data_IF_791514318234
#
_entry.id   IF_791514318234
#
_cell.length_a   1.000
_cell.length_b   1.000
_cell.length_c   1.000
_cell.angle_alpha   90.00
_cell.angle_beta   90.00
_cell.angle_gamma   90.00
#
_symmetry.space_group_name_H-M   'P 1'
#
loop_
_entity.id
_entity.type
_entity.pdbx_description
1 polymer ?
#
# COMPACT_ATOMS: atom_id res chain seq x y z
N UNK A 1 8.56 -22.84 -8.95
CA UNK A 1 8.90 -21.07 -8.23
C UNK A 1 9.98 -20.26 -8.36
N UNK A 2 9.87 -19.09 -8.72
CA UNK A 2 10.51 -18.57 -8.97
C UNK A 2 11.15 -17.01 -7.57
N UNK A 3 11.74 -16.90 -7.13
CA UNK A 3 11.97 -15.76 -6.09
C UNK A 3 11.98 -14.31 -7.10
N UNK A 4 11.22 -13.59 -5.77
CA UNK A 4 11.15 -12.07 -6.27
C UNK A 4 11.69 -11.31 -4.61
N UNK A 5 12.27 -10.21 -5.03
CA UNK A 5 12.77 -9.37 -4.47
C UNK A 5 11.31 -8.33 -3.67
N UNK A 6 10.38 -8.60 -4.06
CA UNK A 6 9.56 -7.58 -3.19
C UNK A 6 7.82 -8.26 -3.20
N UNK A 7 7.25 -8.26 -2.28
CA UNK A 7 5.95 -8.33 -1.99
C UNK A 7 4.80 -7.64 -2.10
N UNK A 8 3.48 -7.88 -2.28
CA UNK A 8 2.79 -6.91 -2.06
C UNK A 8 1.48 -7.66 -1.98
N UNK A 9 1.67 -6.73 -0.33
CA UNK A 9 0.56 -7.23 0.70
C UNK A 9 -1.41 -6.51 0.73
N UNK A 10 -1.58 -7.08 1.25
CA UNK A 10 -3.26 -6.11 1.85
C UNK A 10 -3.40 -7.06 2.90
N UNK A 11 -4.17 -5.64 4.21
CA UNK A 11 -4.49 -5.54 5.63
C UNK A 11 -5.89 -5.34 5.26
N UNK A 12 -6.15 -5.58 6.65
CA UNK A 12 -7.91 -5.40 6.78
C UNK A 12 -7.42 -4.97 8.48
N UNK A 13 -8.61 -4.20 8.84
CA UNK A 13 -8.69 -3.60 10.25
C UNK A 13 -10.15 -4.53 10.18
N UNK A 14 -10.65 -5.27 10.53
CA UNK A 14 -12.33 -5.76 11.15
C UNK A 14 -13.27 -5.05 11.79
N UNK A 15 -12.63 -4.40 12.55
CA UNK A 15 -13.73 -3.05 13.27
C UNK A 15 -14.15 -1.85 12.41
N UNK A 16 -12.97 -1.18 12.08
CA UNK A 16 -13.29 0.08 11.28
C UNK A 16 -13.78 -0.41 9.43
N UNK A 17 -13.35 -1.72 9.28
CA UNK A 17 -13.77 -2.21 7.59
C UNK A 17 -12.41 -1.27 6.13
N UNK A 18 -11.52 -0.96 7.04
CA UNK A 18 -10.67 -0.41 6.53
C UNK A 18 -9.45 -1.22 5.97
N UNK A 19 -8.84 -1.57 4.54
CA UNK A 19 -8.11 -2.02 4.23
C UNK A 19 -6.83 -1.13 3.49
N UNK A 20 -5.56 -1.51 3.67
CA UNK A 20 -4.32 -0.84 3.29
C UNK A 20 -3.53 -1.78 2.48
N UNK A 21 -3.22 -1.15 1.23
CA UNK A 21 -1.99 -1.73 0.55
C UNK A 21 -0.67 -1.42 1.11
N UNK A 22 0.55 -2.46 0.73
CA UNK A 22 1.65 -2.64 1.27
C UNK A 22 2.51 -2.94 0.27
N UNK A 23 3.61 -2.21 -0.60
CA UNK A 23 4.65 -3.04 -1.19
C UNK A 23 6.22 -3.10 -0.31
N UNK A 24 6.72 -3.95 -0.36
CA UNK A 24 8.06 -4.06 0.60
C UNK A 24 8.67 -5.60 -0.37
N UNK A 25 10.50 -4.40 0.13
CA UNK A 25 11.59 -5.72 -0.32
C UNK A 25 11.32 -6.81 0.74
N UNK A 26 11.76 -7.84 0.35
CA UNK A 26 11.93 -9.41 1.35
C UNK A 26 12.92 -8.68 2.18
N UNK A 27 12.80 -8.92 3.50
CA UNK A 27 13.50 -9.09 4.38
C UNK A 27 13.70 -7.59 5.22
N UNK A 28 12.68 -6.62 4.51
CA UNK A 28 12.06 -5.24 5.17
C UNK A 28 10.80 -6.15 6.10
N UNK A 29 10.62 -5.18 7.73
CA UNK A 29 9.35 -5.28 8.55
C UNK A 29 8.83 -3.69 8.40
N UNK A 30 7.32 -4.15 7.80
CA UNK A 30 6.17 -2.80 7.66
C UNK A 30 5.85 -3.35 8.91
N UNK A 31 5.14 -1.74 9.46
CA UNK A 31 3.99 -1.73 10.31
C UNK A 31 2.68 -1.71 10.09
N UNK A 32 1.79 -2.08 10.74
CA UNK A 32 -0.16 -1.54 10.35
C UNK A 32 -0.35 -1.85 12.01
N UNK A 33 -1.38 -0.27 12.48
CA UNK A 33 -1.91 -0.45 13.75
C UNK A 33 -0.65 -0.81 14.81
N UNK A 34 -0.64 -1.45 15.70
CA UNK A 34 -0.20 -2.77 16.47
C UNK A 34 0.97 -3.83 15.52
N UNK A 35 0.56 -4.04 14.84
CA UNK A 35 1.49 -5.40 13.79
C UNK A 35 2.88 -4.65 13.43
N UNK A 36 3.15 -5.70 13.50
CA UNK A 36 4.80 -5.73 12.86
C UNK A 36 5.02 -7.23 11.61
N UNK A 37 4.99 -6.68 10.87
CA UNK A 37 5.12 -7.99 9.47
C UNK A 37 6.21 -7.70 9.07
N UNK A 38 7.20 -8.83 8.89
CA UNK A 38 8.46 -8.77 8.59
C UNK A 38 8.37 -10.20 6.78
N UNK A 39 8.68 -9.33 5.86
CA UNK A 39 8.81 -10.56 5.05
C UNK A 39 10.17 -11.26 5.27
N UNK A 40 9.96 -12.62 4.75
CA UNK A 40 11.33 -13.39 4.76
C UNK A 40 11.57 -13.81 3.22
N UNK A 41 10.72 -14.21 2.86
CA UNK A 41 10.71 -14.81 1.23
C UNK A 41 9.54 -14.52 0.27
N UNK A 42 9.14 -14.21 -0.77
CA UNK A 42 8.39 -14.20 -1.85
C UNK A 42 8.52 -14.76 -2.98
N UNK A 43 7.59 -16.10 -3.44
CA UNK A 43 7.58 -16.73 -4.50
C UNK A 43 6.58 -16.58 -6.01
N UNK A 44 6.65 -16.48 -6.83
CA UNK A 44 5.54 -16.84 -8.07
C UNK A 44 5.82 -18.05 -9.10
N UNK A 45 5.13 -18.47 -9.06
CA UNK A 45 4.67 -19.83 -10.27
C UNK A 45 5.13 -19.24 -11.73
N UNK A 46 5.90 -20.46 -12.49
CA UNK A 46 6.00 -19.73 -13.86
C UNK A 46 5.01 -19.48 -14.69
N UNK A 47 5.02 -18.63 -15.84
CA UNK A 47 3.78 -18.00 -16.22
C UNK A 47 3.46 -19.11 -17.03
N UNK A 48 3.71 -20.10 -17.27
CA UNK A 48 3.11 -21.63 -18.28
C UNK A 48 2.50 -22.56 -16.79
N UNK A 49 2.29 -22.28 -15.78
CA UNK A 49 1.47 -22.94 -14.92
C UNK A 49 0.76 -22.30 -14.11
N UNK A 50 -0.18 -22.93 -13.10
CA UNK A 50 -1.19 -22.03 -12.21
C UNK A 50 -0.92 -20.83 -11.50
N UNK A 51 -1.33 -19.70 -12.22
CA UNK A 51 -0.26 -18.13 -11.60
C UNK A 51 -0.38 -18.56 -9.68
N UNK A 52 0.34 -18.43 -8.74
CA UNK A 52 0.42 -18.61 -7.66
C UNK A 52 1.42 -17.40 -7.07
N UNK A 53 1.33 -16.70 -6.61
CA UNK A 53 2.43 -16.29 -5.48
C UNK A 53 1.99 -16.74 -3.91
N UNK A 54 3.90 -16.68 -3.60
CA UNK A 54 3.37 -17.52 -1.73
C UNK A 54 4.33 -16.36 -1.25
N UNK A 55 4.23 -16.47 -0.03
CA UNK A 55 4.96 -15.23 0.81
C UNK A 55 5.28 -15.66 2.05
N UNK A 56 6.55 -16.14 2.33
CA UNK A 56 6.64 -16.91 3.92
C UNK A 56 6.51 -15.22 4.62
N UNK A 57 5.77 -14.91 5.74
CA UNK A 57 5.75 -13.48 6.53
C UNK A 57 5.46 -14.14 7.86
N UNK A 58 6.20 -13.49 8.74
CA UNK A 58 6.80 -13.76 10.20
C UNK A 58 5.65 -12.14 10.70
N UNK A 59 4.71 -12.76 11.33
CA UNK A 59 3.77 -11.22 12.16
C UNK A 59 4.13 -11.21 13.49
N UNK A 60 4.11 -10.09 14.11
CA UNK A 60 4.06 -10.00 15.60
C UNK A 60 3.11 -8.57 16.01
N UNK A 61 2.46 -8.68 17.27
CA UNK A 61 1.92 -7.65 17.60
C UNK A 61 2.86 -6.52 18.49
N UNK A 62 2.81 -6.08 18.61
CA UNK A 62 3.74 -4.61 19.82
C UNK A 62 2.93 -4.99 21.11
N UNK A 63 3.32 -5.29 22.41
CA UNK A 63 2.80 -4.79 23.88
C UNK A 63 2.74 -3.46 23.90
N UNK A 64 2.40 -3.51 24.85
CA UNK A 64 2.52 -1.78 25.84
C UNK A 64 3.92 -1.86 26.88
N UNK A 65 4.22 -2.93 27.49
CA UNK A 65 5.16 -3.37 28.19
C UNK A 65 6.64 -3.82 27.41
N UNK A 66 6.67 -3.37 26.63
CA UNK A 66 8.02 -3.93 25.64
C UNK A 66 8.08 -5.64 25.21
N UNK A 67 6.76 -6.47 25.91
CA UNK A 67 6.27 -7.66 25.04
C UNK A 67 6.34 -8.31 23.42
N UNK A 68 6.54 -8.31 23.28
CA UNK A 68 5.76 -8.37 21.42
C UNK A 68 5.16 -10.52 21.75
N UNK A 69 3.99 -10.43 20.97
CA UNK A 69 3.21 -11.49 20.58
C UNK A 69 3.44 -11.95 19.54
N UNK A 70 3.78 -13.19 19.28
CA UNK A 70 3.45 -14.09 17.93
C UNK A 70 2.21 -13.83 17.50
N UNK A 71 1.89 -13.36 16.29
CA UNK A 71 0.18 -13.69 15.60
C UNK A 71 0.45 -14.44 14.83
N UNK A 72 1.96 -15.27 13.58
CA UNK A 72 1.52 -15.47 12.62
C UNK A 72 3.13 -15.85 12.35
N UNK A 73 3.68 -16.87 11.81
CA UNK A 73 5.13 -17.07 11.45
C UNK A 73 4.76 -18.67 10.10
N UNK A 74 4.64 -18.12 8.73
CA UNK A 74 4.42 -19.63 7.59
C UNK A 74 3.90 -18.66 6.49
N UNK A 75 3.80 -19.56 5.40
CA UNK A 75 3.50 -19.09 4.05
C UNK A 75 2.30 -18.82 3.75
N UNK A 76 2.24 -17.73 2.94
CA UNK A 76 0.65 -17.32 2.69
C UNK A 76 0.70 -17.29 1.42
N UNK A 77 -0.78 -17.65 0.94
CA UNK A 77 -0.76 -17.87 -0.69
C UNK A 77 -1.86 -16.85 -1.42
N UNK A 78 -1.29 -16.27 -2.28
CA UNK A 78 -2.55 -15.16 -2.87
C UNK A 78 -3.73 -15.81 -3.60
N UNK A 79 -3.20 -16.93 -4.11
CA UNK A 79 -4.75 -17.56 -4.80
C UNK A 79 -5.68 -18.03 -3.53
N UNK A 80 -4.80 -18.70 -2.48
CA UNK A 80 -5.51 -19.06 -1.28
C UNK A 80 -5.26 -19.01 -0.18
N UNK A 81 -5.69 -17.44 0.44
CA UNK A 81 -5.19 -17.39 1.65
C UNK A 81 -5.50 -17.88 3.22
N UNK A 82 -7.07 -19.00 2.41
CA UNK A 82 -7.66 -19.56 3.71
C UNK A 82 -6.51 -20.93 3.63
N UNK A 83 -6.03 -21.43 3.14
CA UNK A 83 -5.05 -22.59 3.44
C UNK A 83 -3.77 -22.32 4.22
N UNK A 84 -3.54 -20.68 4.95
CA UNK A 84 -2.72 -20.06 5.26
C UNK A 84 -2.77 -19.09 6.55
N UNK A 85 -3.98 -18.95 6.91
CA UNK A 85 -5.24 -17.54 7.43
C UNK A 85 -4.08 -17.29 8.69
N UNK A 86 -4.31 -16.28 9.23
CA UNK A 86 -3.05 -15.08 9.96
C UNK A 86 -4.48 -15.22 10.92
N UNK A 87 -4.64 -15.68 12.27
CA UNK A 87 -5.48 -15.65 13.18
C UNK A 87 -5.37 -14.83 14.13
N UNK A 88 -6.20 -13.45 14.10
CA UNK A 88 -6.00 -11.87 14.91
C UNK A 88 -7.79 -11.76 15.21
N UNK A 89 -8.04 -11.19 16.36
CA UNK A 89 -9.46 -10.86 16.09
C UNK A 89 -9.76 -9.30 15.43
N UNK A 90 -8.63 -8.49 15.41
CA UNK A 90 -8.54 -7.15 14.66
C UNK A 90 -8.23 -7.22 13.35
N UNK A 91 -7.04 -7.46 13.20
CA UNK A 91 -6.42 -7.61 11.62
C UNK A 91 -6.28 -8.34 11.21
N UNK A 92 -6.28 -8.48 10.04
CA UNK A 92 -6.03 -9.82 8.95
C UNK A 92 -5.04 -9.37 8.37
N UNK A 93 -4.05 -9.74 7.57
CA UNK A 93 -2.76 -9.53 6.42
C UNK A 93 -2.72 -10.59 5.35
N UNK A 94 -3.16 -10.76 4.02
CA UNK A 94 -2.62 -11.37 3.04
C UNK A 94 -1.89 -11.19 2.23
N UNK A 95 -1.15 -12.02 1.06
CA UNK A 95 -0.52 -11.75 0.26
C UNK A 95 -1.44 -11.79 -0.95
N UNK A 96 -1.01 -10.42 -1.97
CA UNK A 96 -1.37 -10.08 -2.97
C UNK A 96 -0.77 -10.87 -4.63
N UNK A 97 0.39 -10.18 -4.58
CA UNK A 97 1.78 -10.84 -5.28
C UNK A 97 3.03 -10.46 -5.15
N UNK A 98 3.43 -11.13 -5.51
CA UNK A 98 5.69 -10.95 -5.76
C UNK A 98 5.59 -10.02 -6.69
N UNK A 99 6.55 -9.20 -6.79
CA UNK A 99 6.75 -8.20 -7.39
C UNK A 99 8.16 -8.14 -7.92
N UNK A 100 8.33 -7.62 -9.16
CA UNK A 100 10.01 -7.35 -9.53
C UNK A 100 10.93 -6.26 -8.73
N UNK A 101 11.91 -5.99 -9.09
CA UNK A 101 12.30 -5.03 -8.25
C UNK A 101 11.84 -3.47 -8.98
N UNK A 102 11.72 -2.64 -7.69
CA UNK A 102 11.11 -1.17 -8.42
C UNK A 102 12.17 -0.42 -8.52
N UNK A 103 11.82 -0.08 -10.31
CA UNK A 103 12.47 0.33 -10.87
C UNK A 103 11.67 2.10 -10.20
N UNK A 104 12.67 2.95 -9.88
CA UNK A 104 12.52 4.14 -9.63
C UNK A 104 12.12 4.96 -10.21
N UNK A 105 10.88 5.02 -10.20
CA UNK A 105 10.34 5.96 -11.37
C UNK A 105 8.51 5.58 -11.64
N UNK A 106 7.59 5.43 -10.64
CA UNK A 106 6.26 5.66 -10.87
C UNK A 106 5.99 6.56 -9.02
N UNK A 107 6.00 7.62 -8.99
CA UNK A 107 4.30 8.33 -8.17
C UNK A 107 3.54 8.64 -9.11
N UNK A 108 2.14 7.57 -8.36
CA UNK A 108 1.25 8.00 -9.49
C UNK A 108 0.36 8.85 -8.32
N UNK A 109 -0.09 9.93 -8.44
CA UNK A 109 -0.78 11.08 -7.89
C UNK A 109 -1.69 10.83 -7.79
N UNK A 110 -2.01 11.07 -6.19
CA UNK A 110 -3.75 10.57 -5.68
C UNK A 110 -4.54 11.34 -6.15
N UNK A 111 -5.50 11.49 -7.04
CA UNK A 111 -6.74 12.00 -7.09
C UNK A 111 -7.62 11.94 -6.43
N UNK A 112 -7.41 13.20 -5.83
CA UNK A 112 -8.24 13.90 -4.85
C UNK A 112 -9.44 14.88 -5.45
N UNK A 113 -10.51 14.61 -5.45
CA UNK A 113 -11.80 14.82 -6.10
C UNK A 113 -11.97 16.28 -4.98
N UNK A 114 -12.05 17.15 -5.75
CA UNK A 114 -13.18 18.38 -4.84
C UNK A 114 -13.97 18.67 -5.93
N UNK A 115 -15.29 18.48 -6.35
CA UNK A 115 -16.86 18.93 -6.28
C UNK A 115 -16.82 20.18 -5.72
N UNK A 116 -17.09 21.28 -6.72
CA UNK A 116 -17.70 22.63 -6.15
C UNK A 116 -18.39 23.16 -7.59
N UNK A 117 -19.50 22.94 -7.62
CA UNK A 117 -20.64 23.64 -8.45
C UNK A 117 -20.91 24.78 -8.03
N UNK A 118 -21.11 25.79 -8.46
CA UNK A 118 -22.14 26.87 -9.17
C UNK A 118 -21.59 28.14 -9.54
N UNK A 119 -21.73 28.27 -10.75
CA UNK A 119 -22.19 29.69 -11.60
C UNK A 119 -22.14 30.79 -11.08
N UNK A 120 -22.63 31.59 -12.36
CA UNK A 120 -22.99 33.02 -12.63
C UNK A 120 -22.10 34.41 -12.57
N UNK A 121 -22.12 34.67 -13.64
CA UNK A 121 -22.59 35.92 -14.21
C UNK A 121 -20.85 36.42 -15.03
N UNK A 122 -21.04 36.27 -16.47
CA UNK A 122 -20.85 37.62 -17.14
C UNK A 122 -20.24 38.48 -16.50
N UNK A 123 -19.42 39.86 -17.52
CA UNK A 123 -19.27 40.83 -18.44
C UNK A 123 -17.93 41.20 -18.43
N UNK A 124 -17.35 41.09 -19.54
CA UNK A 124 -16.11 42.52 -19.75
C UNK A 124 -16.90 43.87 -20.19
N UNK A 125 -16.18 44.81 -20.08
CA UNK A 125 -14.85 44.99 -20.47
C UNK A 125 -13.86 45.86 -20.14
N UNK A 126 -12.87 46.31 -20.68
CA UNK A 126 -11.61 47.20 -20.14
C UNK A 126 -12.08 48.72 -20.05
N UNK A 127 -11.13 49.37 -19.42
CA UNK A 127 -10.51 50.65 -20.13
C UNK A 127 -9.05 50.59 -19.22
N UNK A 128 -8.06 51.06 -20.32
CA UNK A 128 -7.00 51.70 -20.00
C UNK A 128 -6.92 53.33 -20.18
N UNK A 129 -6.59 53.97 -19.52
CA UNK A 129 -5.47 54.37 -19.68
C UNK A 129 -4.61 55.02 -18.41
N UNK A 130 -3.53 55.22 -18.20
CA UNK A 130 -2.70 56.71 -17.57
C UNK A 130 -1.81 56.56 -17.44
N UNK A 131 -0.88 57.67 -17.64
CA UNK A 131 0.48 58.45 -18.11
C UNK A 131 1.27 58.56 -17.38
N UNK A 132 2.98 58.49 -17.76
CA UNK A 132 4.01 59.46 -16.46
C UNK A 132 4.73 59.14 -15.57
N UNK A 133 5.94 59.53 -15.47
CA UNK A 133 7.14 59.95 -16.02
C UNK A 133 8.33 59.65 -15.68
N UNK A 134 9.21 60.39 -15.98
CA UNK A 134 10.76 60.27 -15.40
C UNK A 134 12.24 59.57 -15.95
N UNK A 135 12.43 60.52 -17.08
CA UNK A 135 13.83 60.97 -17.32
C UNK A 135 14.54 59.90 -17.17
N UNK A 136 15.98 59.62 -17.91
CA UNK A 136 17.06 60.35 -18.03
C UNK A 136 17.47 60.17 -19.91
#
# INVERSE_FOLDING_TARGET
>A
MTEYPRVKLQSLDKITAHTMTFEADVGSTLKFGPLYMKVQSCQKSSPIDDPESAAFIQVWEGGTEGTAKWVFSGWMFASSPGLSPMDHPIYDVWVIDCLAKKEEGEEIEDATNTDTENNDDKSTPKPSPETGDMLE
#
